data_IF_309588345814
#
_entry.id   IF_309588345814
#
_cell.length_a   1.000
_cell.length_b   1.000
_cell.length_c   1.000
_cell.angle_alpha   90.00
_cell.angle_beta   90.00
_cell.angle_gamma   90.00
#
_symmetry.space_group_name_H-M   'P 1'
#
loop_
_entity.id
_entity.type
_entity.pdbx_description
1 polymer ?
#
# COMPACT_ATOMS: atom_id res chain seq x y z
N UNK A 1 -19.32 22.68 -47.76
CA UNK A 1 -18.76 23.20 -46.44
C UNK A 1 -18.48 22.77 -44.98
N UNK A 2 -17.66 22.04 -44.66
CA UNK A 2 -17.00 21.33 -43.81
C UNK A 2 -16.74 22.19 -42.81
N UNK A 3 -17.53 21.98 -41.64
CA UNK A 3 -17.12 22.32 -39.95
C UNK A 3 -16.06 21.76 -39.68
N UNK A 4 -14.40 22.49 -39.20
CA UNK A 4 -13.76 21.81 -38.34
C UNK A 4 -14.04 21.76 -37.36
N UNK A 5 -14.15 20.31 -36.22
CA UNK A 5 -14.24 21.19 -35.10
C UNK A 5 -12.64 20.63 -34.31
N UNK A 6 -12.31 21.85 -33.02
CA UNK A 6 -11.29 21.57 -32.54
C UNK A 6 -10.82 21.29 -31.80
N UNK A 7 -10.15 19.72 -31.38
CA UNK A 7 -10.01 19.35 -30.46
C UNK A 7 -9.38 20.26 -29.34
N UNK A 8 -9.52 20.11 -27.93
CA UNK A 8 -8.92 20.41 -26.56
C UNK A 8 -7.87 19.89 -26.12
N UNK A 9 -6.70 20.12 -26.02
CA UNK A 9 -5.89 19.58 -25.37
C UNK A 9 -5.81 19.17 -24.01
N UNK A 10 -5.85 18.12 -23.73
CA UNK A 10 -5.70 17.33 -22.41
C UNK A 10 -4.06 17.46 -22.12
N UNK A 11 -4.31 18.51 -20.98
CA UNK A 11 -3.11 18.28 -20.15
C UNK A 11 -2.96 17.49 -18.87
N UNK A 12 -2.61 16.47 -19.68
CA UNK A 12 -1.77 15.62 -18.83
C UNK A 12 -0.49 16.21 -17.17
N UNK A 13 -0.80 16.16 -16.10
CA UNK A 13 0.49 16.85 -15.37
C UNK A 13 1.50 16.11 -15.41
N UNK A 14 2.63 16.85 -16.17
CA UNK A 14 3.70 16.23 -16.53
C UNK A 14 4.73 15.98 -15.25
N UNK A 15 4.78 14.82 -15.13
CA UNK A 15 5.97 14.58 -13.85
C UNK A 15 7.39 14.60 -14.76
N UNK A 16 7.95 15.75 -14.26
CA UNK A 16 9.34 16.16 -14.63
C UNK A 16 10.84 15.26 -14.69
N UNK A 17 10.42 13.93 -14.49
CA UNK A 17 11.67 13.16 -14.37
C UNK A 17 10.94 12.36 -15.74
N UNK A 18 11.89 11.92 -16.74
CA UNK A 18 12.22 11.07 -18.01
C UNK A 18 12.22 9.82 -17.49
N UNK A 19 11.92 8.90 -16.37
CA UNK A 19 12.09 7.81 -16.33
C UNK A 19 11.41 6.96 -17.34
N UNK A 20 12.26 6.75 -18.52
CA UNK A 20 11.75 5.33 -19.28
C UNK A 20 11.91 4.23 -18.48
N UNK A 21 10.86 3.72 -18.28
CA UNK A 21 10.27 2.58 -17.72
C UNK A 21 11.10 1.37 -18.56
N UNK A 22 12.47 0.93 -17.60
CA UNK A 22 13.07 0.31 -18.22
C UNK A 22 11.99 -1.26 -17.95
N UNK A 23 11.06 -2.36 -18.44
CA UNK A 23 10.99 -3.04 -18.45
C UNK A 23 12.02 -4.32 -18.93
N UNK A 24 12.98 -4.97 -18.11
CA UNK A 24 13.51 -6.18 -18.13
C UNK A 24 12.69 -6.83 -19.20
N UNK A 25 12.81 -6.86 -20.59
CA UNK A 25 12.20 -8.22 -21.58
C UNK A 25 12.67 -9.49 -20.61
N UNK A 26 11.94 -10.52 -20.28
CA UNK A 26 11.56 -11.62 -19.77
C UNK A 26 11.87 -12.52 -21.51
N UNK A 27 12.87 -13.07 -21.91
CA UNK A 27 13.29 -14.00 -22.47
C UNK A 27 11.80 -14.43 -22.92
N UNK A 28 11.59 -14.22 -24.75
CA UNK A 28 10.53 -14.87 -25.11
C UNK A 28 11.27 -16.01 -25.87
N UNK A 29 11.23 -17.48 -25.42
CA UNK A 29 11.87 -18.24 -25.77
C UNK A 29 10.40 -19.58 -26.42
N UNK A 30 10.67 -19.31 -27.94
CA UNK A 30 9.18 -19.93 -28.32
C UNK A 30 9.79 -21.62 -28.68
N UNK A 31 8.74 -22.34 -28.31
CA UNK A 31 8.90 -23.96 -28.44
C UNK A 31 7.93 -24.80 -27.74
N UNK A 32 6.93 -24.92 -29.20
CA UNK A 32 5.64 -25.86 -29.23
C UNK A 32 6.24 -26.94 -28.76
N UNK A 33 4.98 -27.67 -27.51
CA UNK A 33 4.92 -29.14 -27.81
C UNK A 33 3.59 -29.03 -27.08
N UNK A 34 2.62 -29.67 -27.98
CA UNK A 34 1.14 -30.30 -27.11
C UNK A 34 1.61 -31.30 -26.54
N UNK A 35 0.90 -31.42 -25.15
CA UNK A 35 0.64 -32.27 -24.66
C UNK A 35 -1.21 -32.93 -24.13
N UNK A 36 -1.62 -34.13 -24.21
CA UNK A 36 -3.00 -34.27 -24.21
C UNK A 36 -3.00 -34.77 -22.96
N UNK A 37 -4.36 -34.92 -22.04
CA UNK A 37 -4.36 -35.41 -21.05
C UNK A 37 -4.43 -36.68 -20.78
N UNK A 38 -3.31 -37.38 -19.90
CA UNK A 38 -3.42 -38.61 -19.43
C UNK A 38 -4.55 -39.35 -18.17
N UNK A 39 -5.53 -39.88 -18.99
CA UNK A 39 -6.25 -40.85 -18.01
C UNK A 39 -5.93 -42.20 -17.29
N UNK A 40 -5.93 -42.17 -16.20
CA UNK A 40 -5.69 -43.32 -15.70
C UNK A 40 -7.13 -44.68 -15.65
N UNK A 41 -6.90 -45.52 -16.46
CA UNK A 41 -8.01 -46.86 -16.25
C UNK A 41 -7.33 -48.16 -15.49
N UNK A 42 -7.84 -48.39 -14.49
CA UNK A 42 -8.28 -49.56 -13.12
C UNK A 42 -8.78 -50.45 -14.23
N UNK A 43 -7.68 -51.51 -14.40
CA UNK A 43 -8.03 -52.88 -14.55
C UNK A 43 -8.05 -53.97 -13.53
N UNK A 44 -9.37 -54.10 -13.82
CA UNK A 44 -9.80 -55.86 -12.50
C UNK A 44 -9.49 -57.15 -13.58
N UNK A 45 -8.87 -57.75 -12.94
CA UNK A 45 -8.91 -58.74 -13.23
C UNK A 45 -9.77 -60.35 -12.53
N UNK A 46 -10.60 -60.81 -12.42
CA UNK A 46 -10.41 -62.34 -12.34
C UNK A 46 -9.43 -63.09 -12.08
N UNK A 47 -9.25 -64.16 -11.43
CA UNK A 47 -10.49 -65.21 -10.87
C UNK A 47 -9.99 -66.67 -10.76
N UNK A 48 -9.72 -67.34 -10.53
CA UNK A 48 -9.58 -68.65 -10.39
C UNK A 48 -9.75 -69.67 -9.39
N UNK A 49 -11.05 -70.25 -8.97
CA UNK A 49 -11.21 -71.64 -8.23
C UNK A 49 -10.48 -72.45 -8.33
N UNK A 50 -10.55 -73.31 -7.18
CA UNK A 50 -10.69 -75.09 -6.80
C UNK A 50 -10.59 -75.27 -5.57
N UNK A 51 -11.60 -76.56 -5.74
CA UNK A 51 -12.24 -76.98 -4.18
C UNK A 51 -11.56 -78.01 -3.85
N UNK A 52 -11.24 -78.46 -2.53
CA UNK A 52 -10.68 -79.40 -1.95
C UNK A 52 -11.53 -79.44 -0.29
N UNK A 53 -12.71 -79.99 -0.47
CA UNK A 53 -13.31 -80.44 1.24
C UNK A 53 -11.84 -81.41 1.96
N UNK A 54 -12.17 -81.21 3.09
CA UNK A 54 -12.41 -82.54 3.98
C UNK A 54 -12.48 -81.51 5.72
N UNK A 55 -13.12 -82.08 6.05
CA UNK A 55 -13.74 -82.07 7.75
C UNK A 55 -12.47 -82.14 8.63
N UNK A 56 -12.68 -81.61 9.59
CA UNK A 56 -12.39 -81.41 10.82
C UNK A 56 -12.03 -81.45 11.62
N UNK A 57 -13.01 -80.72 12.84
CA UNK A 57 -12.46 -79.86 13.85
C UNK A 57 -12.69 -80.86 15.03
N UNK A 58 -11.61 -80.96 15.80
CA UNK A 58 -11.53 -81.27 16.72
C UNK A 58 -10.18 -80.88 17.79
N UNK A 59 -10.56 -79.69 18.79
CA UNK A 59 -9.67 -79.74 20.28
C UNK A 59 -8.22 -79.22 19.80
N UNK A 60 -8.20 -77.72 20.72
CA UNK A 60 -7.84 -77.29 22.09
C UNK A 60 -6.47 -77.33 21.74
N UNK A 61 -5.51 -76.51 22.04
CA UNK A 61 -4.60 -75.96 22.93
C UNK A 61 -4.38 -74.42 23.50
N UNK A 62 -4.10 -74.25 24.35
CA UNK A 62 -4.47 -72.56 25.15
C UNK A 62 -2.75 -72.08 24.92
N UNK A 63 -3.03 -70.68 25.39
CA UNK A 63 -1.90 -69.87 25.11
C UNK A 63 -1.29 -69.02 24.06
N UNK A 64 -1.75 -67.64 23.60
CA UNK A 64 -0.92 -67.00 23.89
C UNK A 64 -1.43 -65.90 23.46
N UNK A 65 -1.63 -64.77 24.32
CA UNK A 65 -1.33 -63.25 24.38
C UNK A 65 -0.38 -62.66 23.40
N UNK A 66 -0.39 -62.22 22.63
CA UNK A 66 0.88 -61.61 21.66
C UNK A 66 -0.06 -60.30 21.18
N UNK A 67 0.22 -58.95 21.89
CA UNK A 67 -0.36 -57.71 20.97
C UNK A 67 0.90 -57.86 20.00
N UNK A 68 -0.36 -57.77 18.56
CA UNK A 68 0.61 -57.31 17.22
C UNK A 68 0.57 -55.92 17.50
N UNK A 69 0.47 -55.08 18.34
CA UNK A 69 0.25 -53.82 18.36
C UNK A 69 1.08 -52.81 18.43
N UNK A 70 2.09 -52.64 17.92
CA UNK A 70 3.29 -51.86 17.81
C UNK A 70 4.43 -52.40 18.72
N UNK A 71 4.91 -53.31 18.33
CA UNK A 71 6.86 -53.51 18.85
C UNK A 71 7.52 -52.64 18.43
N UNK A 72 8.06 -51.56 18.57
CA UNK A 72 8.89 -50.77 18.30
C UNK A 72 9.73 -50.82 19.36
N UNK A 73 10.78 -51.73 18.67
CA UNK A 73 12.43 -52.08 19.26
C UNK A 73 12.59 -50.91 19.97
N UNK A 74 13.25 -51.08 21.45
CA UNK A 74 13.71 -50.04 22.58
C UNK A 74 14.73 -49.73 21.92
N UNK A 75 15.64 -49.80 20.97
CA UNK A 75 16.83 -49.41 19.95
C UNK A 75 16.42 -48.37 18.83
N UNK A 76 14.91 -48.52 18.69
CA UNK A 76 14.18 -47.65 17.29
C UNK A 76 13.80 -46.74 18.33
N UNK A 77 13.04 -46.76 19.63
CA UNK A 77 12.76 -45.81 20.75
C UNK A 77 14.09 -45.16 20.89
N UNK A 78 15.58 -44.99 21.36
CA UNK A 78 16.08 -44.47 21.38
C UNK A 78 16.92 -43.75 20.43
N UNK A 79 17.10 -44.06 19.63
CA UNK A 79 17.47 -43.37 18.29
C UNK A 79 16.52 -42.73 17.64
N UNK A 80 14.91 -42.74 18.55
CA UNK A 80 14.20 -42.18 17.53
C UNK A 80 13.98 -40.30 18.50
N UNK A 81 14.50 -41.00 20.21
CA UNK A 81 14.59 -40.41 20.72
C UNK A 81 15.73 -38.92 21.26
N UNK A 82 16.73 -39.50 20.31
CA UNK A 82 18.62 -39.13 19.88
C UNK A 82 18.26 -37.81 18.85
N UNK A 83 16.89 -38.41 18.12
CA UNK A 83 16.69 -37.49 16.66
C UNK A 83 16.01 -36.43 17.15
N UNK A 84 14.82 -36.47 18.08
CA UNK A 84 14.14 -35.68 18.38
C UNK A 84 14.72 -34.76 19.38
N UNK A 85 16.12 -34.77 19.90
CA UNK A 85 16.57 -34.43 20.76
C UNK A 85 17.75 -33.36 19.84
N UNK A 86 18.43 -33.99 18.56
CA UNK A 86 19.08 -33.64 18.01
C UNK A 86 18.19 -32.15 17.20
N UNK A 87 17.01 -32.08 16.47
CA UNK A 87 16.60 -31.64 15.90
C UNK A 87 15.35 -30.58 16.40
N UNK A 88 15.68 -30.85 18.06
CA UNK A 88 15.05 -29.72 19.04
C UNK A 88 16.41 -28.67 19.30
N UNK A 89 17.71 -29.49 19.36
CA UNK A 89 18.71 -28.58 19.88
C UNK A 89 18.99 -27.96 18.73
N UNK A 90 18.96 -28.20 17.69
CA UNK A 90 19.16 -27.77 16.22
C UNK A 90 18.18 -26.66 16.04
N UNK A 91 16.89 -26.44 16.36
CA UNK A 91 16.14 -25.55 16.28
C UNK A 91 16.16 -24.40 17.51
N UNK A 92 17.08 -24.69 18.55
CA UNK A 92 16.97 -23.68 19.62
C UNK A 92 18.53 -23.25 19.12
N UNK A 93 19.50 -23.31 18.42
CA UNK A 93 20.68 -22.94 17.67
C UNK A 93 20.29 -22.26 16.60
N UNK A 94 20.32 -22.84 15.76
CA UNK A 94 19.25 -22.07 14.26
C UNK A 94 18.68 -21.08 14.68
N UNK A 95 17.24 -21.15 15.39
CA UNK A 95 15.90 -20.15 15.44
C UNK A 95 16.61 -18.25 15.86
N UNK A 96 17.20 -19.01 16.79
CA UNK A 96 17.85 -17.23 17.03
C UNK A 96 19.33 -16.98 16.11
N UNK A 97 19.99 -17.92 15.45
CA UNK A 97 21.02 -17.10 14.61
C UNK A 97 20.31 -16.69 13.22
N UNK A 98 19.42 -17.22 13.11
CA UNK A 98 18.56 -16.78 12.09
C UNK A 98 17.71 -15.24 12.33
N UNK A 99 16.78 -15.55 13.50
CA UNK A 99 16.56 -14.14 14.07
C UNK A 99 17.54 -13.31 13.88
N UNK A 100 18.76 -13.29 14.06
CA UNK A 100 20.12 -11.88 14.79
C UNK A 100 20.40 -12.28 13.07
N UNK A 101 20.68 -12.91 12.28
CA UNK A 101 21.01 -12.41 10.61
C UNK A 101 20.47 -12.22 10.24
N UNK A 102 18.94 -12.24 9.73
CA UNK A 102 17.60 -11.93 9.25
C UNK A 102 16.84 -10.57 9.60
N UNK A 103 16.82 -10.17 10.81
CA UNK A 103 16.23 -9.40 11.19
C UNK A 103 16.63 -8.07 10.57
N UNK A 104 15.68 -7.29 10.15
CA UNK A 104 16.07 -5.95 9.64
C UNK A 104 16.88 -4.92 10.73
N UNK A 105 18.31 -4.56 9.87
CA UNK A 105 19.64 -3.90 10.14
C UNK A 105 19.01 -2.54 10.43
N UNK A 106 17.87 -2.20 9.68
CA UNK A 106 17.10 -0.58 9.67
C UNK A 106 15.78 -0.81 10.21
N UNK A 107 15.65 -0.15 10.99
CA UNK A 107 13.74 0.88 11.26
C UNK A 107 13.79 1.15 10.28
N UNK A 108 12.81 1.36 9.74
CA UNK A 108 12.08 1.86 8.19
C UNK A 108 11.59 3.38 8.98
N UNK A 109 12.59 4.35 8.49
CA UNK A 109 11.78 5.70 9.09
C UNK A 109 11.19 6.31 7.95
N UNK A 110 9.80 6.69 8.04
CA UNK A 110 8.73 7.54 7.32
C UNK A 110 9.69 8.32 5.64
N UNK A 111 8.97 8.33 5.17
CA UNK A 111 9.16 9.32 3.87
C UNK A 111 9.08 11.06 4.60
N UNK A 112 10.09 11.90 4.35
CA UNK A 112 9.22 13.29 4.16
C UNK A 112 8.67 14.04 3.42
N UNK A 113 7.01 14.43 3.98
CA UNK A 113 6.46 14.95 3.49
C UNK A 113 7.02 16.31 3.32
N UNK A 114 7.16 17.82 2.52
CA UNK A 114 7.28 18.69 2.28
C UNK A 114 6.55 19.73 1.62
N UNK A 115 5.76 20.57 2.19
CA UNK A 115 4.64 21.33 1.17
C UNK A 115 6.14 22.35 0.71
N UNK A 116 6.61 22.63 -0.50
CA UNK A 116 7.36 23.50 -0.88
C UNK A 116 6.48 25.33 -0.92
N UNK A 117 5.28 25.17 -1.46
CA UNK A 117 4.57 26.05 -1.99
C UNK A 117 3.31 25.85 -2.12
N UNK A 118 2.08 26.99 -1.71
CA UNK A 118 0.55 27.02 -2.06
C UNK A 118 0.85 28.24 -2.78
N UNK A 119 0.00 28.01 -3.80
CA UNK A 119 -1.50 29.72 -4.07
C UNK A 119 -2.60 28.92 -4.39
N UNK A 120 -3.59 30.22 -4.09
CA UNK A 120 -4.81 30.08 -3.90
C UNK A 120 -5.11 31.11 -5.45
N UNK A 121 -6.14 31.02 -5.89
CA UNK A 121 -6.80 31.92 -7.32
C UNK A 121 -8.10 31.34 -7.38
N UNK A 122 -8.65 32.12 -7.70
CA UNK A 122 -10.14 32.60 -8.37
C UNK A 122 -11.15 32.34 -7.33
N UNK A 123 -10.61 32.71 -5.80
CA UNK A 123 -11.54 32.46 -4.27
C UNK A 123 -12.39 33.44 -4.30
N UNK A 124 -13.50 33.02 -4.51
CA UNK A 124 -15.08 33.51 -4.11
C UNK A 124 -15.66 32.95 -3.50
N UNK A 125 -16.52 33.62 -2.32
CA UNK A 125 -17.39 33.29 -1.52
C UNK A 125 -18.77 33.46 -1.68
N UNK A 126 -19.24 33.62 -3.03
CA UNK A 126 -20.61 34.44 -2.91
C UNK A 126 -21.56 33.34 -2.29
N UNK A 127 -23.25 33.48 -2.83
CA UNK A 127 -24.12 33.35 -2.61
C UNK A 127 -24.30 31.80 -3.58
N UNK A 128 -23.38 31.70 -4.18
CA UNK A 128 -23.06 30.61 -5.37
C UNK A 128 -22.62 29.28 -4.33
N UNK A 129 -21.83 29.28 -3.95
CA UNK A 129 -20.70 28.62 -2.65
C UNK A 129 -19.84 29.13 -2.98
N UNK A 130 -18.32 28.20 -2.82
CA UNK A 130 -16.91 28.15 -2.97
C UNK A 130 -16.65 28.06 -4.25
N UNK A 131 -15.82 28.79 -5.16
CA UNK A 131 -14.52 29.14 -5.94
C UNK A 131 -13.70 28.94 -5.65
N UNK A 132 -13.07 28.04 -5.48
CA UNK A 132 -11.13 28.01 -5.54
C UNK A 132 -10.52 27.17 -5.89
N UNK A 133 -9.19 27.61 -6.32
CA UNK A 133 -7.95 26.65 -7.06
C UNK A 133 -7.18 26.87 -6.41
N UNK A 134 -6.59 26.00 -5.43
CA UNK A 134 -5.37 25.47 -5.08
C UNK A 134 -3.82 24.83 -5.92
N UNK A 135 -2.84 25.64 -6.23
CA UNK A 135 -1.90 25.06 -6.60
C UNK A 135 -0.88 24.87 -6.14
N UNK A 136 -0.93 23.76 -5.55
CA UNK A 136 0.64 23.29 -4.61
C UNK A 136 1.50 22.06 -4.96
N UNK A 137 2.72 22.83 -4.68
CA UNK A 137 3.89 21.69 -4.92
C UNK A 137 4.44 21.36 -3.92
N UNK A 138 4.97 19.83 -3.99
CA UNK A 138 5.72 19.02 -2.87
C UNK A 138 6.65 18.39 -3.27
N UNK A 139 7.55 18.27 -2.15
CA UNK A 139 8.78 17.21 -1.97
C UNK A 139 8.44 16.03 -1.51
N UNK A 140 8.78 15.05 -1.75
CA UNK A 140 8.71 13.72 -1.13
C UNK A 140 9.84 12.85 -1.25
N UNK A 141 10.48 12.81 -0.14
CA UNK A 141 11.82 12.07 -0.15
C UNK A 141 11.65 11.13 0.83
N UNK A 142 12.62 10.09 -0.29
CA UNK A 142 13.08 8.86 1.10
C UNK A 142 13.95 8.60 1.53
N UNK A 143 14.47 8.58 2.85
CA UNK A 143 15.49 8.57 4.27
C UNK A 143 16.26 7.64 3.81
N UNK A 144 15.73 6.39 4.31
CA UNK A 144 16.55 4.83 5.27
C UNK A 144 16.13 4.17 4.48
N UNK A 145 14.41 3.76 3.99
CA UNK A 145 14.65 2.53 2.98
C UNK A 145 14.82 2.04 1.63
N UNK A 146 15.07 1.30 1.18
CA UNK A 146 15.54 0.29 -0.34
C UNK A 146 15.24 1.27 -1.31
N UNK A 147 13.69 0.65 -1.46
CA UNK A 147 12.74 1.50 -2.36
C UNK A 147 11.42 1.39 -1.50
N UNK A 148 10.39 2.75 -1.69
CA UNK A 148 9.18 2.48 -2.32
C UNK A 148 8.87 3.00 -2.93
N UNK A 149 7.32 2.22 -2.99
CA UNK A 149 6.46 2.06 -4.06
C UNK A 149 5.13 2.66 -3.63
N UNK A 150 5.35 4.05 -4.02
CA UNK A 150 4.07 4.75 -3.78
C UNK A 150 2.69 4.32 -4.62
N UNK A 151 1.73 3.49 -4.30
CA UNK A 151 1.01 3.28 -5.02
C UNK A 151 -0.07 4.65 -5.35
N UNK A 152 -0.60 5.28 -4.01
CA UNK A 152 -1.54 6.06 -4.06
C UNK A 152 -1.02 7.41 -3.11
N UNK A 153 -0.68 9.11 -3.26
CA UNK A 153 -1.35 9.37 -1.78
C UNK A 153 -2.24 10.55 -2.54
N UNK A 154 -3.76 10.03 -1.25
CA UNK A 154 -4.79 10.94 -1.50
C UNK A 154 -4.49 12.20 -0.79
N UNK A 155 -4.57 12.91 -1.10
CA UNK A 155 -4.65 14.93 -0.45
C UNK A 155 -5.80 15.22 -0.24
N UNK A 156 -5.97 15.67 0.67
CA UNK A 156 -7.40 16.40 1.37
C UNK A 156 -6.99 17.73 1.93
N UNK A 157 -7.52 18.57 1.68
CA UNK A 157 -7.56 20.56 2.39
C UNK A 157 -9.02 20.63 2.96
N UNK A 158 -8.79 20.85 3.94
CA UNK A 158 -9.70 21.25 4.93
C UNK A 158 -9.61 23.00 5.24
N UNK A 159 -10.53 23.51 5.60
CA UNK A 159 -10.94 24.72 6.49
C UNK A 159 -10.54 24.52 7.92
N UNK A 160 -9.49 25.18 8.33
CA UNK A 160 -8.76 25.73 9.75
C UNK A 160 -8.18 24.30 10.09
N UNK A 161 -8.72 23.73 11.21
CA UNK A 161 -8.42 22.42 11.97
C UNK A 161 -9.08 21.06 11.78
N UNK A 162 -10.02 21.11 11.10
CA UNK A 162 -11.39 19.89 11.11
C UNK A 162 -11.58 18.95 9.96
N UNK A 163 -10.80 18.05 9.73
CA UNK A 163 -10.76 16.97 8.58
C UNK A 163 -12.00 17.16 7.84
N UNK A 164 -13.18 17.38 8.65
CA UNK A 164 -14.42 16.67 8.17
C UNK A 164 -14.94 18.07 7.11
N UNK A 165 -13.95 19.71 7.46
CA UNK A 165 -14.42 20.79 6.57
C UNK A 165 -13.79 20.66 5.26
N UNK A 166 -13.86 19.36 4.45
CA UNK A 166 -13.04 19.05 3.91
C UNK A 166 -13.25 20.18 2.22
N UNK A 167 -12.78 21.06 1.57
CA UNK A 167 -12.62 21.80 0.76
C UNK A 167 -12.29 21.41 -0.92
N UNK A 168 -11.41 20.08 -0.92
CA UNK A 168 -11.38 19.57 -2.46
C UNK A 168 -10.08 18.35 -1.79
N UNK A 169 -10.36 17.65 -2.95
CA UNK A 169 -9.56 16.18 -2.86
C UNK A 169 -8.25 16.25 -4.19
N UNK A 170 -7.23 15.65 -4.07
CA UNK A 170 -6.64 15.13 -5.15
C UNK A 170 -5.66 14.39 -5.02
N UNK A 171 -5.16 13.29 -6.03
CA UNK A 171 -4.85 12.03 -5.93
C UNK A 171 -3.33 11.99 -6.77
N UNK A 172 -2.00 11.80 -6.31
CA UNK A 172 -0.67 11.38 -6.91
C UNK A 172 -1.37 9.90 -7.86
N UNK A 173 -0.25 10.41 -9.12
CA UNK A 173 -0.02 8.68 -9.74
C UNK A 173 1.10 8.24 -8.98
N UNK A 174 1.04 6.83 -9.47
CA UNK A 174 2.04 5.92 -8.22
C UNK A 174 3.35 6.42 -9.24
N UNK A 175 4.12 5.76 -8.08
CA UNK A 175 5.59 5.75 -8.28
C UNK A 175 6.88 5.37 -7.41
N UNK A 176 7.93 5.47 -7.36
CA UNK A 176 8.71 4.32 -7.12
C UNK A 176 10.14 5.68 -6.35
N UNK A 177 10.35 5.86 -5.30
CA UNK A 177 11.78 6.62 -4.61
C UNK A 177 12.68 4.82 -4.16
N UNK A 178 13.99 5.67 -4.57
CA UNK A 178 14.76 4.72 -3.88
C UNK A 178 15.51 5.45 -2.85
N UNK A 179 16.68 4.53 -2.34
CA UNK A 179 16.65 5.01 -0.75
C UNK A 179 17.69 6.70 -0.99
N UNK A 180 17.36 7.45 0.04
CA UNK A 180 18.26 8.88 -0.36
C UNK A 180 17.59 9.72 -1.51
N UNK A 181 16.51 8.82 -2.56
CA UNK A 181 15.98 10.22 -3.83
C UNK A 181 14.49 10.69 -3.24
N UNK A 182 14.39 11.44 -4.32
CA UNK A 182 12.96 12.70 -3.74
C UNK A 182 12.11 12.47 -5.22
N UNK A 183 10.93 13.25 -4.82
CA UNK A 183 9.87 13.27 -5.97
C UNK A 183 10.03 14.49 -5.96
N UNK A 184 9.22 15.53 -7.11
CA UNK A 184 8.59 16.89 -6.80
C UNK A 184 7.09 16.68 -7.69
N UNK A 185 5.96 16.78 -6.68
CA UNK A 185 5.16 16.38 -6.89
C UNK A 185 3.90 18.04 -7.11
N UNK A 186 3.29 17.89 -8.06
CA UNK A 186 2.64 19.49 -8.51
C UNK A 186 1.11 19.04 -8.74
N UNK A 187 0.03 19.34 -7.88
CA UNK A 187 -1.10 19.12 -7.32
C UNK A 187 -2.13 20.33 -7.40
N UNK A 188 -3.34 20.19 -7.96
CA UNK A 188 -4.17 21.24 -8.17
C UNK A 188 -5.30 20.68 -7.59
N UNK A 189 -6.16 21.78 -6.95
CA UNK A 189 -6.97 20.87 -5.93
C UNK A 189 -8.37 22.36 -6.86
N UNK A 190 -9.39 21.97 -6.63
CA UNK A 190 -10.89 23.09 -7.16
C UNK A 190 -11.91 22.73 -6.13
N UNK A 191 -12.41 23.41 -5.78
CA UNK A 191 -13.45 23.75 -4.87
C UNK A 191 -14.22 24.57 -5.98
N UNK A 192 -15.77 24.13 -6.54
CA UNK A 192 -16.62 24.47 -7.11
C UNK A 192 -18.33 23.90 -6.83
N UNK A 193 -18.86 24.81 -7.17
CA UNK A 193 -20.56 24.51 -7.28
C UNK A 193 -20.80 23.99 -8.43
N UNK A 194 -20.60 22.95 -8.80
CA UNK A 194 -21.04 22.46 -10.17
C UNK A 194 -20.76 22.63 -11.25
N UNK A 195 -19.78 22.22 -12.16
CA UNK A 195 -19.83 21.72 -13.34
C UNK A 195 -18.31 21.31 -13.97
N UNK A 196 -17.34 20.93 -13.08
CA UNK A 196 -16.22 19.97 -13.78
C UNK A 196 -16.13 18.87 -13.58
N UNK A 197 -16.02 17.59 -14.08
CA UNK A 197 -16.23 16.41 -14.49
C UNK A 197 -15.81 15.23 -13.52
N UNK A 198 -15.33 15.87 -12.22
CA UNK A 198 -14.89 15.37 -11.20
C UNK A 198 -15.46 15.11 -10.03
N UNK A 199 -17.13 14.17 -10.19
CA UNK A 199 -17.93 13.65 -9.34
C UNK A 199 -17.57 13.04 -7.60
N UNK A 200 -15.76 13.59 -7.25
CA UNK A 200 -15.46 13.12 -5.93
C UNK A 200 -14.81 14.20 -5.01
N UNK A 201 -15.09 15.75 -5.26
CA UNK A 201 -15.07 16.68 -4.75
C UNK A 201 -15.91 16.89 -3.32
N UNK A 202 -15.39 17.38 -2.46
CA UNK A 202 -16.53 17.03 -1.04
C UNK A 202 -17.50 18.45 -0.94
N UNK A 203 -18.64 18.10 -0.73
CA UNK A 203 -19.63 19.24 -0.93
C UNK A 203 -19.39 20.13 0.48
N UNK A 204 -18.95 21.42 -0.15
CA UNK A 204 -18.71 22.63 0.95
C UNK A 204 -20.24 23.09 1.59
N UNK A 205 -19.98 23.26 2.64
CA UNK A 205 -21.25 23.91 3.68
C UNK A 205 -21.36 25.34 3.46
N UNK A 206 -22.66 25.85 3.26
CA UNK A 206 -22.47 27.18 3.24
C UNK A 206 -22.43 27.96 4.31
N UNK A 207 -22.58 27.49 5.33
CA UNK A 207 -21.94 28.24 6.39
C UNK A 207 -20.24 28.42 6.81
N UNK A 208 -19.23 27.17 6.48
CA UNK A 208 -18.28 27.25 6.06
C UNK A 208 -17.98 28.41 4.89
N UNK A 209 -18.79 28.74 3.58
CA UNK A 209 -18.42 29.25 2.87
C UNK A 209 -18.54 30.97 3.41
N UNK A 210 -19.12 31.20 4.25
CA UNK A 210 -19.44 32.67 4.92
C UNK A 210 -18.19 32.59 6.20
N UNK A 211 -18.16 31.56 6.59
CA UNK A 211 -16.96 31.74 7.25
C UNK A 211 -15.57 32.36 6.84
N UNK A 212 -15.41 31.52 6.18
CA UNK A 212 -14.57 31.91 5.13
C UNK A 212 -14.19 33.42 4.44
N UNK A 213 -15.81 34.09 4.16
CA UNK A 213 -15.85 35.46 3.81
C UNK A 213 -15.86 36.18 4.57
N UNK A 214 -15.82 35.87 6.05
CA UNK A 214 -15.67 36.90 7.50
C UNK A 214 -14.25 36.84 7.23
N UNK A 215 -13.40 35.68 7.51
CA UNK A 215 -12.67 35.77 7.91
C UNK A 215 -11.34 36.67 7.11
N UNK A 216 -11.28 36.35 5.40
CA UNK A 216 -10.67 36.94 4.72
C UNK A 216 -10.95 38.38 4.78
N UNK A 217 -12.06 38.76 4.77
CA UNK A 217 -12.29 40.21 4.86
C UNK A 217 -11.66 41.11 6.43
N UNK A 218 -11.83 40.17 7.16
CA UNK A 218 -10.92 40.62 8.36
C UNK A 218 -9.70 40.74 8.90
N UNK A 219 -9.00 39.21 8.23
CA UNK A 219 -7.89 39.54 8.52
C UNK A 219 -7.00 39.20 7.47
N UNK A 220 -7.15 39.25 6.11
CA UNK A 220 -6.82 39.12 4.78
C UNK A 220 -6.07 38.45 4.52
N UNK A 221 -6.28 36.68 5.51
CA UNK A 221 -5.82 35.29 5.01
C UNK A 221 -6.11 34.40 5.44
N UNK A 222 -6.17 33.44 4.99
CA UNK A 222 -6.97 32.30 5.69
C UNK A 222 -6.21 31.18 5.91
N UNK A 223 -6.82 30.29 7.06
CA UNK A 223 -6.04 29.34 7.69
C UNK A 223 -6.61 27.77 6.66
N UNK A 224 -5.55 27.16 6.44
CA UNK A 224 -6.10 25.67 6.07
C UNK A 224 -5.34 24.52 6.76
N UNK A 225 -5.88 23.31 6.82
CA UNK A 225 -5.23 21.89 7.20
C UNK A 225 -5.23 21.14 5.66
N UNK A 226 -4.28 20.64 5.76
CA UNK A 226 -3.82 19.63 4.91
C UNK A 226 -3.46 17.99 5.25
N UNK A 227 -4.45 16.79 5.04
CA UNK A 227 -4.36 15.86 5.90
C UNK A 227 -3.77 14.28 4.26
N UNK A 228 -3.10 13.80 4.12
CA UNK A 228 -2.52 12.80 3.11
C UNK A 228 -3.38 11.50 3.60
N UNK A 229 -3.60 10.47 2.92
CA UNK A 229 -3.49 8.64 3.21
C UNK A 229 -2.79 8.55 1.75
N UNK A 230 -2.33 7.98 2.41
CA UNK A 230 -0.86 7.16 1.67
C UNK A 230 -0.71 5.89 1.39
N UNK A 231 -1.00 5.46 0.54
CA UNK A 231 -0.63 3.75 0.23
C UNK A 231 0.16 3.54 -0.19
N UNK A 232 1.70 2.29 0.40
CA UNK A 232 2.66 2.17 -0.29
C UNK A 232 3.25 0.61 0.01
N UNK A 233 4.15 0.38 -0.61
CA UNK A 233 4.78 -0.90 -0.50
C UNK A 233 6.47 -0.72 -0.36
N UNK A 234 6.88 -0.65 1.10
CA UNK A 234 8.40 -0.82 1.49
C UNK A 234 9.37 -1.82 1.64
N UNK A 235 10.03 -1.85 0.01
CA UNK A 235 10.94 -2.46 -0.14
C UNK A 235 12.29 -2.50 0.62
N UNK A 236 12.82 -3.31 1.73
CA UNK A 236 13.90 -3.73 2.71
C UNK A 236 14.93 -4.22 1.88
N UNK A 237 15.95 -4.38 2.81
CA UNK A 237 16.83 -5.68 1.82
C UNK A 237 16.82 -7.20 2.06
N UNK A 238 15.66 -7.41 3.26
CA UNK A 238 15.28 -8.80 3.26
C UNK A 238 14.03 -8.51 3.68
N UNK A 239 13.62 -7.69 3.90
CA UNK A 239 11.51 -7.31 3.86
C UNK A 239 10.92 -6.68 3.14
N UNK A 240 9.63 -6.78 3.27
CA UNK A 240 8.83 -6.14 1.89
C UNK A 240 7.42 -5.95 2.92
N UNK A 241 7.14 -4.62 3.01
CA UNK A 241 5.83 -4.44 3.80
C UNK A 241 4.98 -3.84 3.35
N UNK A 242 3.55 -3.65 2.98
CA UNK A 242 2.61 -2.64 2.90
C UNK A 242 2.08 -1.92 4.11
N UNK A 243 2.51 -0.66 3.82
CA UNK A 243 2.43 0.68 4.45
C UNK A 243 1.46 1.94 4.14
N UNK A 244 0.33 1.51 5.39
CA UNK A 244 -0.89 3.41 5.23
C UNK A 244 -0.17 4.38 6.29
N UNK A 245 -0.09 5.30 5.87
CA UNK A 245 0.50 5.95 6.26
C UNK A 245 -0.38 7.50 6.27
N UNK A 246 -0.61 8.46 7.48
CA UNK A 246 -1.99 9.20 7.20
C UNK A 246 -1.17 11.24 8.09
N UNK A 247 -0.34 11.34 7.08
CA UNK A 247 0.48 12.64 7.10
C UNK A 247 -0.51 13.67 7.12
N UNK A 248 -0.38 15.07 7.91
CA UNK A 248 -0.77 15.86 8.17
C UNK A 248 -0.32 17.25 8.68
N UNK A 249 -0.81 18.46 8.36
CA UNK A 249 -0.39 19.74 8.95
C UNK A 249 -1.67 20.65 9.01
N UNK A 250 -1.67 21.68 9.61
CA UNK A 250 -3.18 22.09 9.84
C UNK A 250 -2.37 23.27 10.36
N UNK A 251 -1.51 24.17 9.85
CA UNK A 251 -0.87 25.49 9.97
C UNK A 251 -0.51 25.90 8.37
N UNK A 252 -1.44 25.68 7.24
CA UNK A 252 -1.22 26.05 6.41
C UNK A 252 -1.97 27.94 6.28
N UNK A 253 -1.32 29.01 7.01
CA UNK A 253 -1.90 30.55 6.48
C UNK A 253 -1.62 30.76 4.97
N UNK A 254 -2.89 30.95 3.97
CA UNK A 254 -2.84 31.42 2.65
C UNK A 254 -2.78 33.39 3.35
N UNK A 255 -1.85 33.88 2.98
CA UNK A 255 -2.00 35.46 2.66
C UNK A 255 -2.32 35.64 1.46
N UNK A 256 -3.69 37.09 1.20
CA UNK A 256 -4.18 37.07 -0.07
C UNK A 256 -3.33 38.67 -0.33
N UNK A 257 -3.28 38.86 -1.45
CA UNK A 257 -2.87 39.86 -2.53
C UNK A 257 -3.59 41.06 -1.88
N UNK A 258 -2.96 41.85 -1.90
CA UNK A 258 -3.96 43.76 -2.00
C UNK A 258 -4.72 43.49 -3.59
N UNK A 259 -6.33 43.42 -3.08
CA UNK A 259 -7.15 44.18 -3.96
C UNK A 259 -7.01 42.78 -5.42
N UNK A 260 -7.14 41.16 -4.56
CA UNK A 260 -6.58 40.36 -5.58
C UNK A 260 -7.66 39.31 -4.92
N UNK A 261 -8.14 38.45 -5.85
CA UNK A 261 -8.31 37.04 -5.12
C UNK A 261 -7.67 35.89 -5.09
N UNK A 262 -6.59 35.88 -5.55
CA UNK A 262 -5.69 35.26 -5.01
C UNK A 262 -4.17 35.11 -3.63
N UNK A 263 -4.16 34.66 -3.31
CA UNK A 263 -2.85 34.55 -1.71
C UNK A 263 -2.06 33.57 -2.36
N UNK A 264 -0.91 33.55 -1.29
CA UNK A 264 0.10 33.01 -1.19
C UNK A 264 0.42 32.10 0.03
N UNK A 265 0.59 30.73 0.65
CA UNK A 265 1.52 30.30 1.80
C UNK A 265 2.07 31.41 2.67
N UNK A 266 1.98 31.95 3.61
CA UNK A 266 2.98 32.46 4.46
C UNK A 266 4.08 32.04 4.56
N UNK A 267 4.11 30.94 5.29
CA UNK A 267 4.48 29.46 5.65
C UNK A 267 5.54 28.63 4.57
N UNK A 268 6.39 29.17 3.81
CA UNK A 268 6.74 28.41 2.75
C UNK A 268 7.96 26.86 3.38
N UNK A 269 7.47 25.81 3.03
CA UNK A 269 8.19 24.73 3.11
C UNK A 269 7.69 23.80 4.16
N UNK A 270 6.21 23.61 4.59
CA UNK A 270 5.81 23.20 6.06
C UNK A 270 6.24 21.78 5.87
N UNK A 271 6.59 21.29 6.87
CA UNK A 271 6.51 19.81 6.94
C UNK A 271 5.63 18.94 7.66
N UNK A 272 5.41 17.96 6.96
CA UNK A 272 3.83 17.40 7.40
C UNK A 272 4.32 16.26 8.80
N UNK A 273 3.56 16.43 9.71
CA UNK A 273 3.95 15.28 10.27
C UNK A 273 2.86 13.89 10.00
N UNK A 274 3.82 12.32 10.14
CA UNK A 274 3.78 11.38 9.53
C UNK A 274 3.33 10.69 11.24
N UNK A 275 2.31 10.27 11.60
CA UNK A 275 1.88 9.47 12.86
C UNK A 275 1.74 7.98 12.05
N UNK A 276 2.77 7.37 12.15
CA UNK A 276 3.46 5.68 11.81
C UNK A 276 2.43 4.87 12.42
N UNK A 277 1.46 4.51 12.20
CA UNK A 277 1.00 3.02 12.53
C UNK A 277 1.47 2.31 11.94
N UNK A 278 2.76 1.68 12.09
CA UNK A 278 3.51 0.68 11.61
C UNK A 278 3.62 -0.47 13.00
N UNK A 279 3.09 -1.64 12.72
CA UNK A 279 3.35 -2.43 13.64
C UNK A 279 3.71 -3.58 12.41
N UNK A 280 5.21 -3.88 12.33
CA UNK A 280 5.86 -4.79 11.51
C UNK A 280 4.78 -6.37 11.65
N UNK A 281 4.30 -6.56 10.15
CA UNK A 281 4.54 -8.12 10.19
C UNK A 281 6.07 -8.67 10.14
N UNK A 282 6.18 -9.00 12.14
CA UNK A 282 6.82 -10.55 11.98
C UNK A 282 6.21 -11.59 11.40
N UNK A 283 6.56 -11.56 10.68
CA UNK A 283 6.65 -12.99 9.55
C UNK A 283 7.69 -13.36 10.65
N UNK A 284 7.06 -14.62 11.35
CA UNK A 284 8.03 -15.31 12.43
C UNK A 284 7.73 -14.56 14.12
#
# INVERSE_FOLDING_TARGET
MASSITRSNIQQPQNERGHVYRFSRLSQNDGDHEERPLSVSVEESTGSRSNANSNSNSNVFEYYYTEEIFGISPRTCEMIQDLLGLMLLLMLILLPLYKRLWSPKEDPIPPVFLLNSMYLSNFTTESGGLSAMWDAKFTVTNINVSCIYFRTIDFTIFYKHNPEDALSVASSYPFYLDKGDYVKLHLKFTAGSGTGWENNQPFVENRLVEEMGKDKAKDGSLSFGMQMKVQAIYYGETWVSNVVMNPHCEDLTVQFLPDKDSGRLANPNANFSVPLQWKPFSFF
#
